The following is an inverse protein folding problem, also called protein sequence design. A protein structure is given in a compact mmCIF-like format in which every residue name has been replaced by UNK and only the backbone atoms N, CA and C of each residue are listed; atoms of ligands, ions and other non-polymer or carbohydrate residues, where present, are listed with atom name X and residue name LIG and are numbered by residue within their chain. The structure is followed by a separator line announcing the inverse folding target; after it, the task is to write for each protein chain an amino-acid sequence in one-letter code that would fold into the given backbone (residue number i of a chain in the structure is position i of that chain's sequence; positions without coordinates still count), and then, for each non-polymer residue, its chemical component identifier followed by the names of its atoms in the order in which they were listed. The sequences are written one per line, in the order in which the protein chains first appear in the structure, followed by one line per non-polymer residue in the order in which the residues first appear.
data_IF_661534364545
#
_entry.id   IF_661534364545
#
_cell.length_a   1.000
_cell.length_b   1.000
_cell.length_c   1.000
_cell.angle_alpha   90.00
_cell.angle_beta   90.00
_cell.angle_gamma   90.00
#
_symmetry.space_group_name_H-M   'P 1'
#
loop_
_entity.id
_entity.type
_entity.pdbx_description
1 polymer ?
#
# COMPACT_ATOMS: atom_id res chain seq x y z
N UNK A 1 -13.82 -4.92 -0.01
CA UNK A 1 -13.33 -4.16 1.85
C UNK A 1 -11.94 -3.99 1.76
N UNK A 2 -10.51 -4.61 1.57
CA UNK A 2 -9.38 -4.29 1.98
C UNK A 2 -9.11 -3.17 1.00
N UNK A 3 -9.23 -2.56 0.12
CA UNK A 3 -8.66 -1.72 -0.85
C UNK A 3 -9.61 -0.13 -0.17
N UNK A 4 -10.88 -0.10 0.05
CA UNK A 4 -11.69 0.74 0.80
C UNK A 4 -11.01 0.96 2.19
N UNK A 5 -10.70 0.08 2.90
CA UNK A 5 -10.14 0.43 4.23
C UNK A 5 -8.76 0.68 4.16
N UNK A 6 -8.19 0.60 3.22
CA UNK A 6 -7.08 0.72 2.97
C UNK A 6 -7.09 3.00 2.65
N UNK A 7 -8.05 2.98 1.80
CA UNK A 7 -8.29 4.44 1.83
C UNK A 7 -8.84 5.09 3.28
N UNK A 8 -9.36 4.62 4.25
CA UNK A 8 -10.01 5.01 5.19
C UNK A 8 -8.72 4.59 6.45
N UNK A 9 -7.80 3.76 6.50
CA UNK A 9 -7.27 3.34 7.44
C UNK A 9 -6.12 4.90 7.02
N UNK A 10 -5.30 4.96 5.92
CA UNK A 10 -4.58 5.90 5.34
C UNK A 10 -4.98 6.84 4.79
N UNK A 11 -5.86 7.90 6.21
CA UNK A 11 -6.23 9.21 5.75
C UNK A 11 -5.54 10.41 6.80
N UNK A 12 -5.18 11.18 6.73
CA UNK A 12 -4.63 12.59 7.31
C UNK A 12 -5.50 12.99 8.00
N UNK A 13 -6.16 12.80 9.30
CA UNK A 13 -7.86 13.99 9.15
C UNK A 13 -7.21 15.48 9.67
N UNK A 14 -6.40 15.78 9.86
CA UNK A 14 -5.69 16.85 9.94
C UNK A 14 -5.53 17.76 8.71
N UNK A 15 -5.52 17.08 7.76
CA UNK A 15 -5.03 17.85 6.35
C UNK A 15 -6.19 17.19 5.35
N UNK A 16 -6.98 16.78 5.41
CA UNK A 16 -7.80 16.14 4.90
C UNK A 16 -7.67 15.72 3.48
N UNK A 17 -6.50 14.89 3.65
CA UNK A 17 -5.91 13.92 2.47
C UNK A 17 -5.59 12.62 2.75
N UNK A 18 -5.48 11.87 1.54
CA UNK A 18 -4.97 10.63 1.70
C UNK A 18 -3.53 10.46 1.71
N UNK A 19 -3.08 9.54 2.37
CA UNK A 19 -1.35 9.79 2.97
C UNK A 19 -0.44 9.45 1.22
N UNK A 20 -1.48 8.58 0.36
CA UNK A 20 -0.81 7.88 -0.91
C UNK A 20 -2.14 7.38 -1.60
N UNK A 21 -1.91 6.65 -2.58
CA UNK A 21 -2.64 6.31 -3.91
C UNK A 21 -3.66 4.97 -3.21
N UNK A 22 -3.12 4.74 -1.71
CA UNK A 22 -3.66 3.16 -1.10
C UNK A 22 -3.13 1.99 -1.87
N UNK A 23 -3.92 0.87 -1.63
CA UNK A 23 -3.25 0.02 -1.97
C UNK A 23 -4.03 -1.44 -0.96
N UNK A 24 -3.72 -2.14 -0.38
CA UNK A 24 -4.39 -3.11 0.14
C UNK A 24 -4.12 -3.05 1.79
N UNK A 25 -5.16 -2.82 2.70
CA UNK A 25 -5.08 -2.81 4.50
C UNK A 25 -6.18 -4.16 5.06
N UNK A 26 -5.75 -4.96 5.90
CA UNK A 26 -6.70 -5.76 6.74
C UNK A 26 -6.14 -6.03 8.17
N UNK A 27 -6.51 -5.90 8.64
CA UNK A 27 -6.44 -6.27 10.41
C UNK A 27 -7.49 -7.52 10.36
N UNK A 28 -7.25 -8.56 11.64
CA UNK A 28 -8.72 -9.71 12.06
C UNK A 28 -8.80 -10.55 11.12
N UNK A 29 -7.71 -10.76 10.21
CA UNK A 29 -8.25 -11.90 8.69
C UNK A 29 -8.03 -13.17 9.40
N UNK A 30 -9.46 -13.74 10.01
CA UNK A 30 -9.62 -15.18 10.74
C UNK A 30 -11.09 -15.72 10.68
N UNK A 31 -11.10 -16.90 10.91
CA UNK A 31 -12.14 -17.15 10.87
C UNK A 31 -13.57 -16.71 11.02
N UNK A 32 -13.69 -15.99 12.13
CA UNK A 32 -15.13 -15.23 12.72
C UNK A 32 -14.88 -14.36 11.52
N UNK A 33 -13.84 -13.53 11.10
CA UNK A 33 -14.13 -11.81 9.86
C UNK A 33 -14.36 -12.59 8.73
N UNK A 34 -14.09 -13.81 8.00
CA UNK A 34 -13.60 -14.23 6.72
C UNK A 34 -14.28 -15.91 6.36
N UNK A 35 -14.49 -16.38 7.60
CA UNK A 35 -15.12 -18.28 7.25
C UNK A 35 -13.68 -18.51 6.55
N UNK A 36 -12.77 -18.03 6.75
CA UNK A 36 -11.25 -18.79 6.35
C UNK A 36 -10.93 -19.82 7.54
N UNK A 37 -10.15 -20.67 7.20
CA UNK A 37 -9.15 -21.56 7.90
C UNK A 37 -7.62 -20.82 7.77
N UNK A 38 -7.06 -21.26 8.86
CA UNK A 38 -5.51 -20.38 9.25
C UNK A 38 -4.66 -20.75 8.16
N UNK A 39 -4.65 -22.13 6.99
CA UNK A 39 -3.88 -21.69 5.80
C UNK A 39 -4.35 -21.03 4.90
N UNK A 40 -5.66 -20.72 4.29
CA UNK A 40 -6.47 -20.12 3.89
C UNK A 40 -5.68 -18.40 4.50
N UNK A 41 -6.23 -18.31 5.71
CA UNK A 41 -5.31 -16.85 5.58
C UNK A 41 -3.48 -16.92 5.74
N UNK A 42 -3.25 -17.59 5.65
CA UNK A 42 -1.55 -17.35 5.72
C UNK A 42 -1.68 -17.62 4.51
N UNK A 43 -1.76 -18.22 3.12
CA UNK A 43 -2.00 -18.53 1.95
C UNK A 43 -2.34 -16.75 1.27
N UNK A 44 -3.39 -16.08 1.79
CA UNK A 44 -3.70 -14.75 1.30
C UNK A 44 -2.40 -14.03 1.69
N UNK A 45 -1.84 -13.97 3.34
CA UNK A 45 -0.82 -12.95 3.84
C UNK A 45 0.29 -13.65 2.80
N UNK A 46 0.73 -14.44 2.42
CA UNK A 46 1.73 -14.91 1.48
C UNK A 46 1.40 -14.42 0.10
N UNK A 47 0.35 -14.28 -0.85
CA UNK A 47 -0.12 -13.75 -1.77
C UNK A 47 0.34 -12.15 -1.87
N UNK A 48 -0.44 -11.41 -0.36
CA UNK A 48 0.14 -10.05 -0.74
C UNK A 48 1.32 -10.02 -0.42
N UNK A 49 2.30 -10.55 0.17
CA UNK A 49 3.43 -10.53 0.25
C UNK A 49 4.25 -10.57 -1.08
N UNK A 50 4.05 -11.44 -1.82
CA UNK A 50 4.88 -11.53 -2.56
C UNK A 50 3.88 -10.75 -4.10
N UNK A 51 2.87 -10.63 -4.24
CA UNK A 51 1.73 -9.63 -4.85
C UNK A 51 2.58 -7.84 -4.34
N UNK A 52 3.47 -7.30 -3.63
CA UNK A 52 4.40 -6.32 -3.15
C UNK A 52 5.18 -6.26 -4.34
N UNK A 53 6.28 -7.08 -3.99
CA UNK A 53 7.25 -7.52 -4.70
C UNK A 53 7.40 -7.03 -6.48
N UNK A 54 5.81 -7.96 -6.97
CA UNK A 54 5.17 -7.97 -8.40
C UNK A 54 5.06 -6.30 -8.64
N UNK A 55 4.72 -6.01 -7.63
CA UNK A 55 3.73 -4.71 -7.56
C UNK A 55 5.11 -3.17 -7.67
N UNK A 56 5.84 -3.48 -6.77
CA UNK A 56 7.08 -2.32 -6.41
C UNK A 56 8.19 -2.63 -7.54
N UNK A 57 8.54 -3.62 -7.93
CA UNK A 57 9.99 -3.67 -8.80
C UNK A 57 9.43 -3.18 -9.97
N UNK A 58 8.72 -3.43 -10.69
CA UNK A 58 8.65 -3.03 -11.88
C UNK A 58 8.21 -1.09 -11.99
N UNK A 59 7.97 -0.66 -10.83
CA UNK A 59 7.88 0.85 -10.52
C UNK A 59 9.48 1.28 -10.62
N UNK A 60 10.05 0.47 -9.89
CA UNK A 60 11.37 0.93 -9.49
C UNK A 60 13.26 0.97 -11.12
N UNK A 61 12.26 -0.13 -11.30
CA UNK A 61 13.09 -0.69 -12.88
C UNK A 61 12.50 0.66 -13.86
N UNK A 62 11.41 0.92 -14.09
CA UNK A 62 11.12 1.95 -14.97
C UNK A 62 11.25 3.28 -14.50
N UNK A 63 11.63 3.62 -13.15
CA UNK A 63 11.73 5.26 -12.69
C UNK A 63 12.97 5.29 -11.95
N UNK A 64 13.50 4.22 -11.51
CA UNK A 64 15.32 4.71 -10.83
C UNK A 64 16.04 5.80 -11.51
N UNK A 65 16.25 5.48 -12.79
CA UNK A 65 17.22 6.06 -13.83
C UNK A 65 16.58 7.65 -14.29
N UNK A 66 15.20 7.75 -14.13
CA UNK A 66 14.86 9.48 -14.81
C UNK A 66 15.41 10.67 -14.04
N UNK A 67 15.83 11.74 -15.03
CA UNK A 67 16.32 12.56 -14.14
C UNK A 67 15.50 13.81 -13.43
N UNK A 68 15.79 13.99 -12.23
CA UNK A 68 14.80 15.34 -11.21
C UNK A 68 15.54 16.52 -11.20
N UNK A 69 14.99 17.47 -11.25
CA UNK A 69 15.18 18.57 -10.78
C UNK A 69 15.21 18.67 -9.34
N UNK A 70 16.04 19.78 -9.07
CA UNK A 70 15.44 20.83 -7.64
C UNK A 70 14.76 21.13 -7.24
N UNK A 71 13.97 21.46 -7.84
CA UNK A 71 11.76 21.79 -7.51
C UNK A 71 11.47 20.46 -7.06
N UNK A 72 11.76 19.65 -7.52
CA UNK A 72 10.51 18.42 -7.98
C UNK A 72 11.42 17.57 -7.03
N UNK A 73 12.60 17.95 -6.14
CA UNK A 73 13.27 17.24 -5.19
C UNK A 73 12.70 17.46 -3.89
N UNK A 74 12.69 19.46 -3.97
CA UNK A 74 12.27 19.84 -2.71
C UNK A 74 10.67 20.01 -2.21
N UNK A 75 9.78 19.72 -3.88
CA UNK A 75 8.63 19.29 -3.85
C UNK A 75 8.84 18.08 -3.18
N UNK A 76 9.29 16.76 -3.33
CA UNK A 76 9.39 15.36 -2.67
C UNK A 76 9.73 15.46 -0.93
N UNK A 77 10.71 16.66 -0.79
CA UNK A 77 10.76 16.62 1.15
C UNK A 77 9.62 17.44 1.57
N UNK A 78 8.81 18.32 0.52
CA UNK A 78 7.70 19.02 1.65
C UNK A 78 6.65 17.41 1.92
N UNK A 79 6.59 16.58 0.92
CA UNK A 79 5.66 15.65 0.87
C UNK A 79 6.10 14.83 1.45
N UNK A 80 6.73 14.38 2.40
CA UNK A 80 7.83 13.36 3.05
C UNK A 80 7.61 13.47 4.98
#
# INVERSE_FOLDING_TARGET
DFKQWCDEYFHLRHRDEQRGIGGLFYDDVNFESRGWDFERCFDFMKAVGNGYLDGILPIFERRQDMPFTDEQRQFQLYRR
#
